data_IF_910903648205
#
_entry.id   IF_910903648205
#
_cell.length_a   1.000
_cell.length_b   1.000
_cell.length_c   1.000
_cell.angle_alpha   90.00
_cell.angle_beta   90.00
_cell.angle_gamma   90.00
#
_symmetry.space_group_name_H-M   'P 1'
#
loop_
_entity.id
_entity.type
_entity.pdbx_description
1 polymer ?
#
# COMPACT_ATOMS: atom_id res chain seq x y z
N UNK A 1 7.89 -15.92 9.59
CA UNK A 1 9.79 -16.28 9.04
C UNK A 1 9.65 -15.71 7.71
N UNK A 2 10.84 -14.89 6.87
CA UNK A 2 10.87 -14.68 5.82
C UNK A 2 12.20 -15.56 5.22
N UNK A 3 11.63 -16.24 4.19
CA UNK A 3 12.52 -17.70 3.95
C UNK A 3 12.95 -17.56 2.28
N UNK A 4 11.58 -17.02 1.52
CA UNK A 4 12.01 -17.42 0.00
C UNK A 4 12.25 -15.46 -0.29
N UNK A 5 13.46 -15.11 -1.14
CA UNK A 5 13.68 -13.62 -1.55
C UNK A 5 14.16 -14.35 -2.80
N UNK A 6 13.64 -13.96 -3.86
CA UNK A 6 13.68 -13.91 -5.48
C UNK A 6 15.03 -12.90 -5.61
N UNK A 7 15.69 -13.50 -6.58
CA UNK A 7 16.61 -12.62 -6.92
C UNK A 7 15.89 -11.72 -8.50
N UNK A 8 16.59 -10.35 -8.27
CA UNK A 8 15.91 -9.21 -9.23
C UNK A 8 16.02 -10.05 -10.51
N UNK A 9 17.07 -10.51 -11.04
CA UNK A 9 17.34 -11.45 -12.47
C UNK A 9 16.26 -12.06 -12.41
N UNK A 10 15.66 -12.92 -11.65
CA UNK A 10 14.41 -14.04 -11.40
C UNK A 10 13.22 -13.81 -12.54
N UNK A 11 13.15 -12.46 -11.37
CA UNK A 11 11.81 -11.26 -11.49
C UNK A 11 11.79 -10.60 -13.25
N UNK A 12 12.96 -10.53 -13.28
CA UNK A 12 13.58 -9.81 -14.93
C UNK A 12 12.95 -10.64 -16.19
N UNK A 13 13.52 -12.02 -15.79
CA UNK A 13 13.19 -13.14 -16.41
C UNK A 13 11.56 -13.57 -16.63
N UNK A 14 10.77 -13.73 -15.46
CA UNK A 14 9.33 -13.56 -15.11
C UNK A 14 8.84 -12.57 -16.02
N UNK A 15 9.08 -11.64 -15.07
CA UNK A 15 8.19 -10.32 -16.15
C UNK A 15 8.71 -9.96 -17.90
N UNK A 16 9.89 -10.45 -18.22
CA UNK A 16 9.72 -10.16 -19.58
C UNK A 16 8.94 -11.33 -20.40
N UNK A 17 9.16 -12.95 -19.92
CA UNK A 17 8.19 -14.05 -20.21
C UNK A 17 6.72 -13.09 -20.56
N UNK A 18 6.02 -12.94 -19.48
CA UNK A 18 4.89 -12.49 -19.01
C UNK A 18 4.47 -11.40 -20.40
N UNK A 19 4.95 -10.64 -20.24
CA UNK A 19 5.18 -9.39 -21.47
C UNK A 19 5.09 -9.92 -22.48
N UNK A 20 6.16 -11.12 -22.91
CA UNK A 20 5.55 -10.94 -24.19
C UNK A 20 4.43 -11.59 -24.57
N UNK A 21 4.12 -12.57 -23.74
CA UNK A 21 2.63 -13.92 -23.59
C UNK A 21 1.54 -12.51 -23.53
N UNK A 22 1.40 -11.43 -23.14
CA UNK A 22 0.78 -9.91 -23.18
C UNK A 22 0.57 -9.63 -24.19
N UNK A 23 2.25 -9.22 -24.98
CA UNK A 23 2.33 -8.40 -25.99
C UNK A 23 1.12 -8.29 -27.14
N UNK A 24 0.83 -9.54 -27.43
CA UNK A 24 -0.50 -9.96 -28.90
C UNK A 24 -1.73 -9.16 -28.44
N UNK A 25 -2.01 -9.71 -27.01
CA UNK A 25 -3.38 -9.29 -26.55
C UNK A 25 -3.98 -8.41 -26.00
N UNK A 26 -2.92 -7.26 -24.93
CA UNK A 26 -3.04 -6.09 -24.39
C UNK A 26 -2.24 -5.06 -24.86
N UNK A 27 -1.65 -5.06 -26.50
CA UNK A 27 -0.92 -4.19 -26.46
C UNK A 27 -1.21 -2.61 -25.80
N UNK A 28 -2.26 -2.39 -26.10
CA UNK A 28 -2.48 -0.40 -25.87
C UNK A 28 -2.26 -0.50 -24.30
N UNK A 29 -2.54 -2.23 -23.40
CA UNK A 29 -2.44 -1.47 -22.18
C UNK A 29 -1.19 -1.19 -21.64
N UNK A 30 0.03 -2.23 -22.39
CA UNK A 30 1.55 -2.62 -21.97
C UNK A 30 1.75 -0.90 -22.40
N UNK A 31 1.97 -0.27 -23.36
CA UNK A 31 2.07 0.63 -23.67
C UNK A 31 1.65 2.07 -23.22
N UNK A 32 0.33 1.85 -22.60
CA UNK A 32 -0.32 2.87 -20.95
C UNK A 32 0.68 2.47 -20.15
N UNK A 33 0.94 1.87 -20.09
CA UNK A 33 1.73 1.44 -18.36
C UNK A 33 3.33 1.13 -18.83
N UNK A 34 3.81 1.14 -20.03
CA UNK A 34 5.25 1.32 -20.12
C UNK A 34 5.85 1.95 -19.05
N UNK A 35 6.00 2.93 -18.99
CA UNK A 35 6.65 3.77 -17.52
C UNK A 35 6.87 2.84 -16.45
N UNK A 36 5.57 2.11 -15.87
CA UNK A 36 5.46 2.20 -14.86
C UNK A 36 5.80 0.76 -14.81
N UNK A 37 6.12 -0.54 -15.69
CA UNK A 37 6.43 -1.45 -15.90
C UNK A 37 8.07 -1.32 -16.19
N UNK A 38 8.72 -0.42 -16.78
CA UNK A 38 10.10 0.34 -16.85
C UNK A 38 10.74 0.41 -15.41
N UNK A 39 9.75 0.92 -14.76
CA UNK A 39 9.67 1.24 -13.14
C UNK A 39 10.50 -0.06 -12.37
N UNK A 40 9.54 -0.96 -12.39
CA UNK A 40 9.42 -2.22 -11.70
C UNK A 40 10.70 -3.67 -12.33
N UNK A 41 10.58 -2.79 -13.65
CA UNK A 41 11.94 -3.75 -14.25
C UNK A 41 13.10 -3.40 -13.68
N UNK A 42 13.48 -2.23 -13.47
CA UNK A 42 14.40 -1.34 -12.82
C UNK A 42 14.42 -1.47 -11.47
N UNK A 43 13.20 -1.57 -10.56
CA UNK A 43 13.30 -1.91 -9.08
C UNK A 43 14.16 -2.87 -8.37
N UNK A 44 15.15 -3.11 -8.62
CA UNK A 44 16.25 -3.82 -7.77
C UNK A 44 15.72 -3.73 -6.08
N UNK A 45 15.57 -4.97 -5.88
CA UNK A 45 15.14 -5.08 -4.36
C UNK A 45 16.19 -5.94 -3.35
N UNK A 46 17.32 -6.85 -4.16
CA UNK A 46 18.43 -7.87 -3.90
C UNK A 46 18.79 -7.15 -2.40
N UNK A 47 19.12 -6.06 -2.84
CA UNK A 47 20.24 -5.17 -1.39
C UNK A 47 19.01 -4.89 -0.36
N UNK A 48 17.95 -4.95 -0.04
CA UNK A 48 16.92 -4.44 0.42
C UNK A 48 16.70 -6.42 2.03
N UNK A 49 17.26 -7.48 1.38
CA UNK A 49 17.22 -8.37 2.53
C UNK A 49 17.57 -8.40 3.71
N UNK A 50 19.17 -7.46 3.88
CA UNK A 50 19.62 -7.79 4.77
C UNK A 50 18.80 -6.55 5.88
N UNK A 51 17.65 -5.43 5.38
CA UNK A 51 17.23 -4.56 6.10
C UNK A 51 15.80 -4.78 6.91
N UNK A 52 15.60 -5.89 5.36
CA UNK A 52 14.16 -6.63 5.75
C UNK A 52 13.87 -8.02 6.53
N UNK A 53 14.88 -8.66 6.38
CA UNK A 53 14.94 -10.25 7.21
C UNK A 53 15.08 -10.13 8.63
N UNK A 54 15.45 -9.04 9.11
CA UNK A 54 15.62 -8.95 10.74
C UNK A 54 14.16 -8.56 11.55
N UNK A 55 13.39 -8.21 10.18
CA UNK A 55 11.81 -7.49 10.46
C UNK A 55 10.82 -8.76 10.91
N UNK A 56 11.47 -10.44 10.67
CA UNK A 56 10.37 -11.63 10.79
C UNK A 56 10.98 -12.49 11.63
N UNK A 57 10.26 -13.14 12.56
CA UNK A 57 10.76 -13.79 13.39
C UNK A 57 11.25 -15.47 12.78
N UNK A 58 12.46 -15.70 12.89
CA UNK A 58 13.06 -16.75 12.74
C UNK A 58 11.99 -18.47 13.04
N UNK A 59 10.92 -18.40 13.58
CA UNK A 59 10.19 -19.37 13.48
C UNK A 59 8.36 -19.14 13.03
N UNK A 60 7.76 -19.76 12.66
CA UNK A 60 6.51 -19.84 12.18
C UNK A 60 6.29 -20.08 10.76
N UNK A 61 5.22 -19.67 10.56
CA UNK A 61 4.45 -19.48 9.01
C UNK A 61 5.33 -18.48 7.93
N UNK A 62 5.74 -18.99 7.20
CA UNK A 62 6.44 -18.16 6.36
C UNK A 62 5.63 -17.38 5.49
N UNK A 63 6.76 -15.96 5.52
CA UNK A 63 5.66 -14.82 4.82
C UNK A 63 5.87 -14.96 3.43
N UNK A 64 5.04 -14.49 2.44
CA UNK A 64 4.63 -14.79 0.71
C UNK A 64 4.56 -13.82 -0.16
N UNK A 65 5.30 -13.46 -0.51
CA UNK A 65 5.19 -12.35 -1.78
C UNK A 65 5.57 -10.72 -1.18
N UNK A 66 6.77 -10.71 0.10
CA UNK A 66 7.15 -9.79 0.23
C UNK A 66 7.53 -8.77 -0.66
N UNK A 67 8.38 -9.36 -1.35
CA UNK A 67 8.82 -8.44 -2.52
C UNK A 67 7.98 -7.79 -3.66
N UNK A 68 7.12 -8.52 -3.93
CA UNK A 68 5.66 -8.40 -4.94
C UNK A 68 5.06 -7.57 -3.90
N UNK A 69 4.58 -7.49 -2.46
CA UNK A 69 3.82 -6.66 -2.01
C UNK A 69 5.00 -5.15 -2.24
N UNK A 70 5.64 -4.40 -1.64
CA UNK A 70 6.42 -3.53 -2.29
C UNK A 70 6.12 -2.76 -3.52
N UNK A 71 6.38 -4.31 -4.72
CA UNK A 71 5.99 -3.89 -6.20
C UNK A 71 4.77 -3.11 -6.79
N UNK A 72 3.88 -3.85 -5.83
CA UNK A 72 2.34 -3.66 -5.65
C UNK A 72 2.28 -2.16 -5.04
N UNK A 73 2.83 -2.04 -4.36
CA UNK A 73 2.76 -0.52 -3.15
C UNK A 73 3.24 0.74 -4.39
N UNK A 74 4.20 0.40 -5.02
CA UNK A 74 5.29 1.19 -5.92
C UNK A 74 3.95 1.49 -7.09
N UNK A 75 3.47 0.31 -7.38
CA UNK A 75 2.10 0.54 -8.86
C UNK A 75 1.02 1.48 -8.16
N UNK A 76 0.63 1.51 -6.73
CA UNK A 76 -0.62 1.55 -6.48
C UNK A 76 -0.37 3.29 -6.70
N UNK A 77 0.56 3.47 -6.03
CA UNK A 77 1.16 4.91 -6.37
C UNK A 77 1.11 5.90 -7.36
N UNK A 78 1.70 4.36 -8.48
CA UNK A 78 1.72 4.59 -9.60
C UNK A 78 0.52 5.35 -10.61
N UNK A 79 -0.79 4.13 -9.76
CA UNK A 79 -2.04 3.99 -10.34
C UNK A 79 -2.61 5.61 -9.54
N UNK A 80 -2.40 6.42 -8.74
CA UNK A 80 -3.01 7.13 -7.79
C UNK A 80 -4.48 6.83 -6.77
N UNK A 81 -4.09 4.97 -6.32
CA UNK A 81 -4.82 4.87 -5.43
C UNK A 81 -4.21 4.97 -4.11
N UNK A 82 -4.96 5.58 -3.46
CA UNK A 82 -4.64 5.51 -1.89
C UNK A 82 -5.04 4.57 -0.91
N UNK A 83 -6.34 4.09 -1.23
CA UNK A 83 -6.69 3.12 -0.78
C UNK A 83 -6.47 1.61 -0.98
N UNK A 84 -5.22 0.99 0.26
CA UNK A 84 -4.66 -0.73 -0.13
C UNK A 84 -5.50 -1.56 -0.03
N UNK A 85 -6.77 -0.96 0.43
CA UNK A 85 -7.89 -2.38 0.50
C UNK A 85 -8.63 -2.56 -0.74
N UNK A 86 -8.86 -1.53 -1.49
CA UNK A 86 -8.69 -1.68 -2.63
C UNK A 86 -8.27 -1.75 -3.94
N UNK A 87 -7.04 -1.43 -3.67
CA UNK A 87 -5.87 -1.36 -4.46
C UNK A 87 -5.53 -3.20 -4.51
N UNK A 88 -5.59 -3.93 -3.09
CA UNK A 88 -5.68 -5.20 -3.21
C UNK A 88 -6.32 -6.27 -3.73
N UNK A 89 -7.93 -6.00 -4.00
CA UNK A 89 -8.96 -6.00 -4.76
C UNK A 89 -8.51 -6.02 -6.05
N UNK A 90 -8.27 -4.52 -6.91
CA UNK A 90 -7.55 -4.65 -7.68
C UNK A 90 -7.09 -5.47 -8.56
N UNK A 91 -5.51 -5.60 -7.80
CA UNK A 91 -4.36 -6.63 -8.19
C UNK A 91 -4.89 -7.54 -8.28
N UNK A 92 -5.79 -7.90 -7.08
CA UNK A 92 -6.32 -9.60 -7.34
C UNK A 92 -7.37 -10.09 -8.11
N UNK A 93 -7.92 -8.89 -8.98
CA UNK A 93 -8.67 -9.39 -9.83
C UNK A 93 -8.38 -9.42 -11.58
N UNK A 94 -6.88 -8.58 -11.11
CA UNK A 94 -6.36 -8.19 -12.64
C UNK A 94 -5.04 -8.94 -12.83
N UNK A 95 -5.02 -9.74 -14.14
CA UNK A 95 -3.83 -11.04 -14.32
C UNK A 95 -2.81 -10.01 -14.65
N UNK A 96 -2.52 -8.85 -15.23
CA UNK A 96 -1.71 -8.12 -15.70
C UNK A 96 -1.11 -7.40 -14.16
N UNK A 97 -1.83 -6.86 -13.23
CA UNK A 97 -1.13 -6.61 -12.44
C UNK A 97 -0.48 -7.29 -11.36
N UNK A 98 -1.51 -8.16 -11.26
CA UNK A 98 -0.58 -9.86 -10.50
C UNK A 98 0.76 -10.30 -10.94
N UNK A 99 0.26 -9.93 -12.35
CA UNK A 99 1.89 -10.71 -12.87
C UNK A 99 2.82 -9.55 -12.98
N UNK A 100 2.80 -8.10 -13.11
CA UNK A 100 3.24 -7.60 -12.96
C UNK A 100 4.47 -6.98 -11.31
N UNK A 101 3.31 -7.34 -10.22
CA UNK A 101 3.91 -7.66 -9.05
C UNK A 101 4.81 -8.58 -8.99
N UNK A 102 4.71 -9.98 -9.37
CA UNK A 102 5.50 -10.95 -9.50
C UNK A 102 5.03 -11.60 -8.54
N UNK A 103 4.24 -11.70 -7.95
CA UNK A 103 3.27 -13.25 -7.36
C UNK A 103 3.58 -14.48 -7.63
N UNK A 104 4.27 -14.78 -6.94
CA UNK A 104 4.50 -16.43 -7.01
C UNK A 104 3.37 -17.32 -6.89
N UNK A 105 2.28 -17.10 -5.88
CA UNK A 105 1.15 -17.80 -5.30
C UNK A 105 -0.35 -17.81 -6.05
N UNK A 106 -0.97 -18.97 -5.80
CA UNK A 106 -1.97 -19.15 -6.54
C UNK A 106 -3.07 -18.03 -6.64
N UNK A 107 -2.82 -17.39 -5.20
CA UNK A 107 -3.37 -15.90 -5.37
C UNK A 107 -2.97 -14.84 -4.04
N UNK A 108 -3.35 -13.19 -4.77
CA UNK A 108 -2.75 -12.33 -4.66
C UNK A 108 -2.95 -12.09 -2.88
N UNK A 109 -1.65 -11.79 -2.43
CA UNK A 109 -2.05 -10.92 -1.37
C UNK A 109 -3.77 -10.38 -0.99
N UNK A 110 -3.85 -10.44 0.50
CA UNK A 110 -4.99 -9.67 0.84
C UNK A 110 -4.44 -8.35 1.17
N UNK A 111 -5.77 -7.35 1.60
CA UNK A 111 -5.03 -6.13 2.31
C UNK A 111 -4.47 -6.48 3.35
N UNK A 112 -4.90 -7.49 4.12
CA UNK A 112 -4.17 -7.76 5.65
C UNK A 112 -2.72 -8.03 5.22
N UNK A 113 -2.06 -8.63 4.56
CA UNK A 113 -0.59 -8.69 4.39
C UNK A 113 -0.21 -7.91 4.01
N UNK A 114 -0.53 -6.80 2.82
CA UNK A 114 0.15 -5.44 3.16
C UNK A 114 0.72 -4.53 4.15
N UNK A 115 -0.93 -4.70 4.96
CA UNK A 115 -0.73 -3.52 6.24
C UNK A 115 0.41 -4.56 7.80
N UNK A 116 0.34 -5.81 7.36
CA UNK A 116 1.35 -6.76 8.09
C UNK A 116 2.70 -6.62 7.66
N UNK A 117 3.03 -6.03 6.25
CA UNK A 117 4.26 -5.79 6.01
C UNK A 117 4.44 -4.53 6.30
N UNK A 118 3.67 -3.54 6.38
CA UNK A 118 4.08 -2.00 6.75
C UNK A 118 3.93 -2.26 8.09
N UNK A 119 3.55 -2.91 8.64
CA UNK A 119 3.09 -2.61 10.55
C UNK A 119 4.71 -2.87 10.75
N UNK A 120 5.16 -3.95 10.02
CA UNK A 120 6.66 -4.50 10.18
C UNK A 120 8.00 -3.46 9.98
N UNK A 121 7.31 -3.00 8.59
CA UNK A 121 8.57 -1.63 8.36
C UNK A 121 8.63 -0.54 9.11
N UNK A 122 7.18 -0.08 10.00
CA UNK A 122 7.27 1.12 10.62
C UNK A 122 8.11 1.22 12.13
N UNK A 123 8.10 -0.12 12.49
CA UNK A 123 9.28 -0.29 13.71
C UNK A 123 8.79 0.56 15.44
N UNK A 124 7.84 1.48 14.58
CA UNK A 124 7.44 2.43 16.37
C UNK A 124 6.97 1.32 17.08
N UNK A 125 7.22 1.49 18.63
CA UNK A 125 6.64 0.70 19.30
C UNK A 125 4.87 1.29 19.50
N UNK A 126 4.21 0.11 19.40
CA UNK A 126 3.02 0.09 18.94
C UNK A 126 2.32 1.23 20.54
N UNK A 127 2.55 0.85 21.53
CA UNK A 127 2.18 2.28 22.84
C UNK A 127 2.23 3.73 22.41
N UNK A 128 3.27 4.31 21.34
CA UNK A 128 3.01 5.56 21.04
C UNK A 128 2.24 5.92 20.10
N UNK A 129 2.01 5.08 19.07
CA UNK A 129 1.00 5.24 18.23
C UNK A 129 -0.97 4.84 19.04
N UNK A 130 -0.89 4.12 19.83
CA UNK A 130 -2.08 3.71 20.34
C UNK A 130 -2.56 4.98 21.01
N UNK A 131 -1.22 5.80 22.09
CA UNK A 131 -1.36 6.58 22.88
C UNK A 131 -2.25 7.91 21.90
N UNK A 132 -1.81 8.34 20.95
CA UNK A 132 -2.12 9.54 19.95
C UNK A 132 -3.17 9.01 19.24
N UNK A 133 -4.02 7.72 18.87
CA UNK A 133 -5.30 6.89 18.88
C UNK A 133 -6.12 7.52 20.18
N UNK A 134 -5.80 7.15 21.02
CA UNK A 134 -7.03 6.87 22.10
C UNK A 134 -7.27 8.19 22.76
N UNK A 135 -6.74 9.53 22.49
CA UNK A 135 -7.32 10.67 22.94
C UNK A 135 -8.84 10.94 22.76
N UNK A 136 -9.71 11.05 23.65
CA UNK A 136 -10.96 11.10 23.03
C UNK A 136 -10.77 12.26 22.34
N UNK A 137 -11.63 12.59 21.36
CA UNK A 137 -12.34 13.46 20.32
C UNK A 137 -13.18 13.81 21.25
N UNK A 138 -13.22 15.32 22.13
CA UNK A 138 -13.90 15.87 22.67
C UNK A 138 -15.04 15.45 22.52
N UNK A 139 -16.29 15.22 22.74
CA UNK A 139 -17.59 14.81 22.21
C UNK A 139 -18.34 16.45 22.48
N UNK A 140 -18.07 17.36 21.88
CA UNK A 140 -18.78 18.73 21.67
C UNK A 140 -19.44 18.48 21.58
N UNK A 141 -20.88 18.56 22.41
CA UNK A 141 -22.39 18.85 22.32
C UNK A 141 -22.62 19.92 20.92
N UNK A 142 -23.43 19.07 20.68
CA UNK A 142 -24.24 19.93 18.68
C UNK A 142 -24.74 21.24 20.07
N UNK A 143 -24.64 22.41 19.75
CA UNK A 143 -24.81 23.33 20.13
C UNK A 143 -26.62 23.47 20.85
N UNK A 144 -27.00 22.80 21.97
CA UNK A 144 -28.31 22.52 22.47
C UNK A 144 -29.70 24.22 22.43
N UNK A 145 -28.81 25.29 21.57
CA UNK A 145 -29.99 26.04 21.75
C UNK A 145 -30.51 26.44 20.16
N UNK A 146 -31.81 25.77 20.22
CA UNK A 146 -32.04 26.13 18.95
C UNK A 146 -32.22 27.70 18.22
N UNK A 147 -31.26 27.70 17.27
CA UNK A 147 -31.02 30.00 16.88
C UNK A 147 -32.78 30.06 15.84
N UNK A 148 -33.04 31.07 16.12
CA UNK A 148 -34.20 32.01 15.56
C UNK A 148 -34.03 32.04 14.11
N UNK A 149 -34.70 31.98 13.45
CA UNK A 149 -34.97 32.33 12.15
C UNK A 149 -33.78 33.48 11.83
N UNK A 150 -32.66 33.76 10.94
CA UNK A 150 -31.65 34.59 10.51
C UNK A 150 -30.24 34.58 11.84
N UNK A 151 -30.71 34.00 12.62
CA UNK A 151 -29.82 33.90 13.70
C UNK A 151 -28.05 33.09 13.43
N UNK A 152 -27.09 33.69 13.29
CA UNK A 152 -26.27 32.39 12.72
C UNK A 152 -25.02 32.22 13.67
N UNK A 153 -24.79 30.59 14.02
CA UNK A 153 -24.27 30.38 14.82
C UNK A 153 -22.75 30.68 15.23
N UNK A 154 -22.28 31.27 16.57
CA UNK A 154 -21.17 31.52 16.87
C UNK A 154 -19.61 31.14 16.81
N UNK A 155 -19.23 31.36 15.91
CA UNK A 155 -17.84 30.56 15.78
C UNK A 155 -17.46 29.85 16.65
N UNK A 156 -17.18 28.54 16.34
CA UNK A 156 -16.23 27.59 17.41
C UNK A 156 -15.49 27.96 18.31
N UNK A 157 -14.79 28.61 17.54
CA UNK A 157 -13.11 29.07 17.80
C UNK A 157 -13.03 30.54 18.28
N UNK A 158 -13.18 31.09 19.41
CA UNK A 158 -13.18 32.24 19.31
C UNK A 158 -11.52 33.11 18.73
N UNK A 159 -11.54 33.95 18.27
CA UNK A 159 -10.47 34.70 17.95
C UNK A 159 -10.18 34.45 16.58
N UNK A 160 -11.01 33.44 15.74
CA UNK A 160 -10.53 33.10 14.12
C UNK A 160 -10.38 34.35 13.40
N UNK A 161 -11.18 35.41 13.73
CA UNK A 161 -10.64 36.89 12.83
C UNK A 161 -10.01 37.29 13.03
N UNK A 162 -9.20 37.46 14.28
CA UNK A 162 -7.62 38.19 14.06
C UNK A 162 -6.31 37.20 13.38
N UNK A 163 -6.59 36.30 12.76
CA UNK A 163 -5.35 35.43 12.11
C UNK A 163 -5.79 36.04 10.99
N UNK A 164 -6.06 36.85 10.27
CA UNK A 164 -6.13 37.84 8.74
C UNK A 164 -5.31 38.61 8.88
#
# INVERSE_FOLDING_TARGET
>A
MLRNWEQHSEYQKKLMMHLVVMHPIQKNRLIQHSKSISKLYLLNLDSLLPVIKPLYPGLGRPAKNQQGIIRSLVLMLDFKEHSITNWAKTVANDPFLFNLCGFDSKTAPGASSYYDFLIRLWQSDRSVHVKRKLHPKKFLSRAGKKLKANEKLPPKHAGSVKKL
#
